data_IF_907878347600
#
_entry.id   IF_907878347600
#
_cell.length_a   1.000
_cell.length_b   1.000
_cell.length_c   1.000
_cell.angle_alpha   90.00
_cell.angle_beta   90.00
_cell.angle_gamma   90.00
#
_symmetry.space_group_name_H-M   'P 1'
#
loop_
_entity.id
_entity.type
_entity.pdbx_description
1 polymer ?
#
# COMPACT_ATOMS: atom_id res chain seq x y z
N UNK A 1 -26.52 17.59 -13.03
CA UNK A 1 -25.47 18.23 -12.70
C UNK A 1 -25.43 19.13 -11.60
N UNK A 2 -25.10 19.01 -10.56
CA UNK A 2 -25.45 19.56 -9.21
C UNK A 2 -24.23 20.80 -8.79
N UNK A 3 -24.37 22.10 -8.58
CA UNK A 3 -23.43 22.63 -8.33
C UNK A 3 -23.84 23.37 -6.93
N UNK A 4 -22.54 23.52 -5.64
CA UNK A 4 -22.64 24.18 -4.89
C UNK A 4 -21.59 24.78 -4.44
N UNK A 5 -21.82 26.08 -3.52
CA UNK A 5 -20.64 26.54 -2.98
C UNK A 5 -19.72 25.84 -1.86
N UNK A 6 -18.65 25.95 -1.77
CA UNK A 6 -17.34 24.83 -1.31
C UNK A 6 -18.03 25.01 0.35
N UNK A 7 -18.73 25.84 1.07
CA UNK A 7 -19.37 26.09 2.30
C UNK A 7 -20.86 25.07 2.58
N UNK A 8 -20.82 24.50 1.41
CA UNK A 8 -22.40 23.94 1.45
C UNK A 8 -21.91 22.68 1.09
N UNK A 9 -20.65 22.33 0.62
CA UNK A 9 -20.59 20.91 -0.20
C UNK A 9 -20.87 19.60 0.46
N UNK A 10 -20.67 19.50 1.93
CA UNK A 10 -21.69 18.30 2.54
C UNK A 10 -22.73 18.42 2.74
N UNK A 11 -23.66 19.77 2.87
CA UNK A 11 -25.02 19.65 2.57
C UNK A 11 -25.39 18.73 1.08
N UNK A 12 -24.85 19.61 -0.08
CA UNK A 12 -25.32 19.20 -1.30
C UNK A 12 -25.27 17.68 -1.52
N UNK A 13 -23.75 17.45 -0.74
CA UNK A 13 -23.25 15.65 -1.01
C UNK A 13 -24.81 14.85 -0.81
N UNK A 14 -24.69 14.92 0.77
CA UNK A 14 -25.69 14.19 1.09
C UNK A 14 -27.34 14.39 0.62
N UNK A 15 -27.50 15.62 -0.16
CA UNK A 15 -28.85 15.97 -0.50
C UNK A 15 -28.52 15.32 -2.15
N UNK A 16 -27.69 15.52 -2.90
CA UNK A 16 -27.31 14.80 -4.27
C UNK A 16 -27.10 12.63 -4.24
N UNK A 17 -26.96 12.63 -2.87
CA UNK A 17 -27.06 11.07 -2.85
C UNK A 17 -28.15 10.66 -2.41
N UNK A 18 -28.99 11.34 -1.41
CA UNK A 18 -30.70 10.71 -1.37
C UNK A 18 -31.44 11.12 -2.44
N UNK A 19 -31.15 12.08 -3.64
CA UNK A 19 -31.75 12.34 -4.93
C UNK A 19 -30.90 10.91 -6.02
N UNK A 20 -29.98 11.00 -5.53
CA UNK A 20 -29.88 9.75 -6.69
C UNK A 20 -30.60 8.55 -6.57
N UNK A 21 -30.48 8.04 -5.23
CA UNK A 21 -31.35 6.87 -4.83
C UNK A 21 -32.86 6.81 -4.87
N UNK A 22 -33.41 8.24 -5.25
CA UNK A 22 -35.12 8.09 -5.52
C UNK A 22 -34.63 8.08 -6.71
N UNK A 23 -34.01 8.02 -7.77
CA UNK A 23 -33.84 8.10 -9.51
C UNK A 23 -33.42 6.48 -9.69
N UNK A 24 -32.36 6.02 -8.63
CA UNK A 24 -32.36 4.46 -9.28
C UNK A 24 -33.05 3.63 -8.47
N UNK A 25 -34.42 3.97 -8.46
CA UNK A 25 -35.18 2.63 -7.73
C UNK A 25 -35.15 1.36 -7.26
N UNK A 26 -34.12 1.36 -6.39
CA UNK A 26 -33.50 0.35 -5.42
C UNK A 26 -32.06 -0.14 -6.14
N UNK A 27 -31.51 0.58 -7.36
CA UNK A 27 -29.98 0.25 -7.88
C UNK A 27 -28.80 1.02 -6.59
N UNK A 28 -28.62 0.54 -6.49
CA UNK A 28 -26.76 1.46 -5.82
C UNK A 28 -26.15 2.17 -6.38
N UNK A 29 -25.74 3.65 -6.38
CA UNK A 29 -25.17 4.34 -6.52
C UNK A 29 -23.24 3.71 -6.60
N UNK A 30 -23.05 3.70 -7.87
CA UNK A 30 -21.55 3.02 -7.81
C UNK A 30 -20.88 4.29 -7.69
N UNK A 31 -20.81 5.53 -8.07
CA UNK A 31 -19.37 6.18 -8.22
C UNK A 31 -19.76 7.86 -8.17
N UNK A 32 -19.06 8.43 -7.55
CA UNK A 32 -19.62 9.66 -7.69
C UNK A 32 -18.31 10.44 -8.17
N UNK A 33 -18.52 11.36 -9.01
CA UNK A 33 -17.66 12.64 -9.52
C UNK A 33 -17.72 13.38 -9.12
N UNK A 34 -16.77 14.33 -8.11
CA UNK A 34 -16.83 15.32 -7.91
C UNK A 34 -15.88 16.75 -8.76
N UNK A 35 -16.47 17.65 -9.24
CA UNK A 35 -16.03 18.35 -9.76
C UNK A 35 -14.85 19.91 -8.58
N UNK A 36 -13.97 19.56 -8.19
CA UNK A 36 -13.15 20.59 -7.40
C UNK A 36 -12.88 22.07 -8.31
N UNK A 37 -13.13 23.22 -7.50
CA UNK A 37 -13.04 24.41 -7.87
C UNK A 37 -11.10 24.70 -8.32
N UNK A 38 -10.74 24.23 -6.81
CA UNK A 38 -9.18 24.47 -6.70
C UNK A 38 -8.84 23.03 -6.12
N UNK A 39 -7.87 23.15 -5.46
CA UNK A 39 -6.61 22.73 -4.60
C UNK A 39 -6.64 22.69 -3.22
N UNK A 40 -8.34 22.69 -2.68
CA UNK A 40 -8.30 23.20 -1.14
C UNK A 40 -8.48 22.05 -1.04
N UNK A 41 -7.15 21.46 0.45
CA UNK A 41 -7.44 20.25 1.10
C UNK A 41 -8.22 20.19 1.69
N UNK A 42 -8.93 21.31 2.57
CA UNK A 42 -10.00 20.73 3.54
C UNK A 42 -11.12 20.74 3.03
N UNK A 43 -11.84 21.10 1.78
CA UNK A 43 -12.78 20.86 1.35
C UNK A 43 -12.83 19.25 0.15
N UNK A 44 -11.29 19.25 -0.36
CA UNK A 44 -10.88 17.47 -0.68
C UNK A 44 -11.40 16.57 0.95
N UNK A 45 -10.54 16.92 1.73
CA UNK A 45 -11.22 15.97 3.22
C UNK A 45 -12.43 15.75 3.54
N UNK A 46 -13.03 16.98 3.68
CA UNK A 46 -14.61 16.35 4.02
C UNK A 46 -15.61 15.10 3.35
N UNK A 47 -14.95 15.76 2.22
CA UNK A 47 -15.91 15.31 0.93
C UNK A 47 -15.59 13.45 1.01
N UNK A 48 -13.84 13.14 0.53
CA UNK A 48 -13.24 12.34 1.11
C UNK A 48 -13.71 11.53 2.51
N UNK A 49 -14.22 12.28 3.38
CA UNK A 49 -14.51 11.47 4.77
C UNK A 49 -16.16 11.36 4.98
N UNK A 50 -16.88 11.98 4.31
CA UNK A 50 -18.59 11.95 4.14
C UNK A 50 -18.03 11.07 3.33
N UNK A 51 -17.90 10.75 2.05
CA UNK A 51 -17.85 9.47 0.56
C UNK A 51 -17.85 7.83 1.51
N UNK A 52 -16.54 8.09 2.15
CA UNK A 52 -16.03 7.11 2.58
C UNK A 52 -16.54 6.36 4.17
N UNK A 53 -16.47 7.33 4.59
CA UNK A 53 -17.33 6.81 6.60
C UNK A 53 -18.67 7.07 6.32
N UNK A 54 -19.42 7.64 5.74
CA UNK A 54 -20.66 8.00 6.16
C UNK A 54 -21.67 7.32 5.12
N UNK A 55 -21.23 7.47 4.10
CA UNK A 55 -22.17 7.24 2.82
C UNK A 55 -22.02 6.28 1.72
N UNK A 56 -20.52 5.23 2.52
CA UNK A 56 -19.77 3.87 1.77
C UNK A 56 -19.88 4.38 0.42
N UNK A 57 -19.91 5.17 -0.34
CA UNK A 57 -19.85 6.21 -1.62
C UNK A 57 -18.38 6.22 -2.19
N UNK A 58 -18.44 6.07 -3.60
CA UNK A 58 -17.21 5.89 -4.19
C UNK A 58 -16.78 7.20 -4.97
N UNK A 59 -15.79 7.62 -4.43
CA UNK A 59 -15.92 8.98 -5.40
C UNK A 59 -14.86 9.21 -5.72
N UNK A 60 -14.55 10.12 -6.62
CA UNK A 60 -13.18 10.46 -7.71
C UNK A 60 -13.48 11.94 -8.01
N UNK A 61 -12.35 12.52 -6.96
CA UNK A 61 -12.33 14.23 -7.33
C UNK A 61 -11.31 14.19 -8.56
N UNK A 62 -11.67 15.46 -9.28
CA UNK A 62 -10.96 16.17 -10.24
C UNK A 62 -11.04 17.69 -9.98
N UNK A 63 -10.10 18.25 -10.16
CA UNK A 63 -9.85 19.96 -10.20
C UNK A 63 -10.58 20.25 -11.59
N UNK A 64 -12.12 21.34 -11.52
CA UNK A 64 -11.96 21.91 -12.08
C UNK A 64 -10.89 21.99 -14.00
N UNK A 65 -9.75 22.61 -13.44
CA UNK A 65 -8.91 22.97 -14.28
C UNK A 65 -8.83 22.57 -15.66
N UNK A 66 -8.78 20.87 -14.85
CA UNK A 66 -8.22 19.32 -15.61
C UNK A 66 -9.62 18.82 -16.25
N UNK A 67 -11.08 19.37 -15.94
CA UNK A 67 -11.84 18.57 -16.54
C UNK A 67 -12.12 19.78 -17.78
N UNK A 68 -12.10 21.28 -17.79
CA UNK A 68 -13.07 21.86 -18.92
C UNK A 68 -11.30 22.69 -20.14
N UNK A 69 -9.82 21.69 -19.69
CA UNK A 69 -8.79 21.59 -20.26
C UNK A 69 -8.58 20.12 -20.59
N UNK A 70 -9.18 19.53 -21.62
CA UNK A 70 -9.09 18.06 -22.30
C UNK A 70 -8.03 17.57 -22.57
N UNK A 71 -7.31 16.73 -21.80
CA UNK A 71 -5.69 16.36 -22.06
C UNK A 71 -6.23 14.76 -21.55
N UNK A 72 -5.76 13.73 -22.60
CA UNK A 72 -5.98 12.77 -23.07
C UNK A 72 -5.40 11.82 -22.17
N UNK A 73 -3.95 12.54 -21.34
CA UNK A 73 -3.07 11.67 -20.43
C UNK A 73 -3.97 11.85 -19.00
N UNK A 74 -4.31 12.83 -18.83
CA UNK A 74 -5.03 13.11 -17.97
C UNK A 74 -6.50 12.50 -17.85
N UNK A 75 -7.29 12.16 -18.70
CA UNK A 75 -8.33 11.18 -18.69
C UNK A 75 -7.94 9.95 -18.59
N UNK A 76 -7.10 9.17 -18.95
CA UNK A 76 -6.18 7.94 -19.08
C UNK A 76 -5.77 7.54 -17.54
N UNK A 77 -5.12 8.91 -16.79
CA UNK A 77 -4.62 8.21 -15.33
C UNK A 77 -5.81 8.79 -14.49
N UNK A 78 -7.05 9.36 -14.58
CA UNK A 78 -8.36 9.33 -14.22
C UNK A 78 -8.96 7.90 -14.42
N UNK A 79 -8.71 7.75 -15.63
CA UNK A 79 -9.32 6.24 -15.85
C UNK A 79 -8.99 4.97 -14.89
N UNK A 80 -7.88 4.77 -15.12
CA UNK A 80 -6.94 4.21 -14.08
C UNK A 80 -7.35 3.54 -12.55
N UNK A 81 -7.58 5.18 -12.27
CA UNK A 81 -8.11 4.95 -11.06
C UNK A 81 -9.29 5.07 -10.56
N UNK A 82 -10.22 5.28 -11.87
CA UNK A 82 -11.82 4.47 -11.54
C UNK A 82 -11.74 3.46 -11.39
N UNK A 83 -10.99 2.77 -12.33
CA UNK A 83 -11.16 1.35 -12.66
C UNK A 83 -10.85 0.60 -11.54
N UNK A 84 -9.56 1.37 -10.96
CA UNK A 84 -9.26 0.31 -9.64
C UNK A 84 -10.60 0.40 -7.99
N UNK A 85 -10.87 1.62 -8.24
CA UNK A 85 -11.81 1.68 -7.42
C UNK A 85 -12.93 1.03 -7.43
N UNK A 86 -13.25 0.71 -8.59
CA UNK A 86 -14.57 -0.02 -9.14
C UNK A 86 -14.26 -1.82 -9.02
N UNK A 87 -13.09 -1.83 -8.30
CA UNK A 87 -13.13 -3.31 -8.44
C UNK A 87 -12.05 -3.93 -9.67
N UNK A 88 -12.11 -3.27 -10.68
CA UNK A 88 -11.24 -3.61 -12.07
C UNK A 88 -9.32 -3.74 -11.61
N UNK A 89 -9.17 -4.51 -12.69
CA UNK A 89 -7.62 -4.55 -12.66
C UNK A 89 -7.14 -3.96 -14.07
N UNK A 90 -6.04 -2.62 -13.68
CA UNK A 90 -5.54 -2.26 -14.72
C UNK A 90 -4.39 -3.39 -15.69
N UNK A 91 -3.20 -3.59 -14.66
CA UNK A 91 -2.49 -4.49 -15.42
C UNK A 91 -2.10 -5.68 -14.47
N UNK A 92 -1.51 -6.82 -15.24
CA UNK A 92 -1.43 -7.93 -14.44
C UNK A 92 0.45 -8.35 -14.80
N UNK A 93 0.90 -8.76 -14.18
CA UNK A 93 1.91 -9.54 -14.22
C UNK A 93 1.49 -11.42 -15.54
N UNK A 94 2.27 -10.98 -15.91
CA UNK A 94 2.66 -12.26 -16.90
C UNK A 94 2.85 -13.59 -15.58
N UNK A 95 3.44 -13.60 -15.56
CA UNK A 95 3.89 -14.52 -14.42
C UNK A 95 2.97 -14.98 -13.45
N UNK A 96 2.29 -13.91 -13.36
CA UNK A 96 1.41 -14.16 -12.13
C UNK A 96 0.36 -14.74 -12.51
N UNK A 97 -0.17 -14.45 -14.10
CA UNK A 97 -0.95 -15.34 -14.93
C UNK A 97 -0.75 -16.66 -14.96
N UNK A 98 0.61 -16.80 -15.58
CA UNK A 98 1.19 -18.36 -15.63
C UNK A 98 1.54 -18.82 -14.67
N UNK A 99 1.05 -18.65 -13.46
CA UNK A 99 1.97 -19.20 -12.00
C UNK A 99 3.74 -19.36 -11.72
N UNK A 100 3.70 -18.48 -12.27
CA UNK A 100 5.59 -18.59 -12.31
C UNK A 100 6.41 -17.20 -11.63
N UNK A 101 5.61 -16.79 -10.68
CA UNK A 101 5.99 -15.78 -9.57
C UNK A 101 6.62 -16.97 -8.48
N UNK A 102 7.94 -17.41 -8.23
CA UNK A 102 8.41 -17.89 -7.11
C UNK A 102 8.21 -17.26 -5.72
N UNK A 103 8.19 -18.42 -5.27
CA UNK A 103 7.29 -17.86 -3.37
C UNK A 103 6.35 -17.44 -3.51
N UNK A 104 5.06 -17.00 -4.45
CA UNK A 104 4.16 -16.54 -4.63
C UNK A 104 2.70 -17.44 -4.88
N UNK A 105 2.79 -17.65 -6.27
CA UNK A 105 2.57 -18.29 -7.61
C UNK A 105 2.06 -19.95 -7.12
N UNK A 106 2.68 -20.76 -6.15
CA UNK A 106 2.72 -21.33 -5.71
C UNK A 106 1.60 -22.31 -4.53
N UNK A 107 1.61 -21.96 -4.03
CA UNK A 107 0.70 -21.88 -2.62
C UNK A 107 0.17 -20.65 -2.51
N UNK A 108 -1.17 -20.34 -1.59
CA UNK A 108 -1.87 -19.27 -1.39
C UNK A 108 -1.30 -18.65 -0.22
N UNK A 109 -0.42 -17.11 -1.04
CA UNK A 109 0.39 -16.36 -0.39
C UNK A 109 -0.60 -15.11 -0.58
N UNK A 110 0.09 -14.11 0.57
CA UNK A 110 -0.28 -13.51 1.11
C UNK A 110 0.89 -11.89 0.95
N UNK A 111 0.48 -10.88 0.71
CA UNK A 111 1.74 -9.85 0.58
C UNK A 111 1.14 -8.33 1.47
N UNK A 112 1.73 -7.95 2.50
CA UNK A 112 1.20 -7.27 3.35
C UNK A 112 2.67 -5.82 2.66
N UNK A 113 1.83 -4.40 2.71
CA UNK A 113 2.42 -3.80 3.43
C UNK A 113 2.13 -2.61 4.54
N UNK A 114 3.37 -1.95 4.62
CA UNK A 114 2.63 -1.78 6.12
C UNK A 114 3.71 0.01 6.33
N UNK A 115 3.09 0.98 6.19
CA UNK A 115 3.46 2.19 6.81
C UNK A 115 3.26 2.79 8.21
N UNK A 116 3.91 3.95 8.52
CA UNK A 116 4.03 4.80 9.22
C UNK A 116 4.22 6.27 9.00
N UNK A 117 2.89 7.20 8.91
CA UNK A 117 3.41 8.59 8.70
C UNK A 117 2.99 9.47 10.29
N UNK A 118 3.79 10.00 10.34
CA UNK A 118 3.97 10.83 11.37
C UNK A 118 3.59 12.33 11.15
N UNK A 119 3.26 12.97 11.91
CA UNK A 119 3.16 14.78 12.09
C UNK A 119 4.27 15.49 11.35
N UNK A 120 4.24 16.79 10.67
CA UNK A 120 5.04 17.43 10.97
C UNK A 120 5.55 17.85 12.19
N UNK A 121 6.50 18.37 12.30
CA UNK A 121 7.75 18.85 13.45
C UNK A 121 7.16 20.04 14.42
N UNK A 122 6.17 20.90 13.85
CA UNK A 122 5.56 21.86 14.45
C UNK A 122 4.12 21.48 15.17
N UNK A 123 3.73 20.54 15.31
CA UNK A 123 2.76 19.86 15.28
C UNK A 123 2.72 18.67 16.94
N UNK A 124 2.63 18.79 17.74
CA UNK A 124 3.44 18.40 19.27
C UNK A 124 1.91 17.06 20.02
N UNK A 125 0.70 17.53 18.90
CA UNK A 125 -0.24 16.48 19.62
C UNK A 125 -0.59 15.49 18.88
N UNK A 126 -0.96 15.76 17.23
CA UNK A 126 -1.24 14.89 16.02
C UNK A 126 -0.51 13.47 16.08
N UNK A 127 -1.50 12.82 15.75
CA UNK A 127 -1.55 11.28 15.94
C UNK A 127 -0.63 11.16 15.18
N UNK A 128 0.12 9.79 15.26
CA UNK A 128 1.14 9.48 14.25
C UNK A 128 -0.72 8.48 13.38
N UNK A 129 -0.30 7.93 12.04
CA UNK A 129 -0.69 7.19 11.48
C UNK A 129 -0.79 5.83 10.86
N UNK A 130 -0.71 4.64 10.91
CA UNK A 130 -0.52 3.58 10.36
C UNK A 130 -1.43 3.31 9.57
N UNK A 131 -0.58 2.74 8.55
CA UNK A 131 -1.62 2.19 7.47
C UNK A 131 -0.97 0.70 7.15
N UNK A 132 -1.52 -0.25 6.86
CA UNK A 132 -1.67 -1.66 6.64
C UNK A 132 -2.36 -2.02 5.29
N UNK A 133 -1.93 -2.43 4.40
CA UNK A 133 -2.51 -3.27 3.34
C UNK A 133 -2.37 -4.65 2.93
N UNK A 134 -3.04 -5.09 2.28
CA UNK A 134 -2.58 -6.44 1.80
C UNK A 134 -3.62 -7.00 0.65
N UNK A 135 -2.75 -7.89 -0.61
CA UNK A 135 -3.09 -8.24 -1.77
C UNK A 135 -4.46 -9.11 -1.06
N UNK A 136 -5.41 -9.16 -2.37
CA UNK A 136 -6.79 -9.62 -1.84
C UNK A 136 -7.55 -10.80 -2.92
N UNK A 137 -6.12 -10.96 -4.26
CA UNK A 137 -6.62 -11.56 -5.18
C UNK A 137 -5.68 -12.44 -5.56
N UNK A 138 -5.34 -13.66 -4.78
CA UNK A 138 -4.08 -15.06 -5.50
C UNK A 138 -4.27 -15.80 -6.09
N UNK A 139 -3.79 -15.84 -7.26
CA UNK A 139 -2.17 -15.42 -7.34
C UNK A 139 -1.68 -14.35 -8.22
N UNK A 140 -2.45 -13.60 -8.60
CA UNK A 140 -2.51 -12.63 -9.17
C UNK A 140 -1.87 -11.23 -8.32
N UNK A 141 -2.38 -11.54 -7.39
CA UNK A 141 -1.57 -9.91 -6.40
C UNK A 141 -2.07 -8.74 -6.99
N UNK A 142 -2.75 -8.35 -7.33
CA UNK A 142 -3.26 -6.67 -7.56
C UNK A 142 -3.99 -6.19 -7.18
N UNK A 143 -4.78 -6.52 -6.17
CA UNK A 143 -5.92 -5.92 -5.60
C UNK A 143 -5.25 -6.11 -4.02
N UNK A 144 -5.50 -4.98 -3.62
CA UNK A 144 -5.25 -4.50 -1.69
C UNK A 144 -6.49 -4.03 -1.24
N UNK A 145 -6.72 -4.92 0.38
CA UNK A 145 -7.76 -3.93 0.95
C UNK A 145 -6.38 -3.32 1.78
N UNK A 146 -6.71 -2.35 2.71
CA UNK A 146 -6.41 -1.31 2.95
C UNK A 146 -6.59 -1.00 4.92
N UNK A 147 -5.93 -1.09 6.14
CA UNK A 147 -6.82 -0.19 7.07
C UNK A 147 -5.72 0.31 7.36
N UNK A 148 -6.42 1.38 8.31
CA UNK A 148 -5.75 2.56 9.04
C UNK A 148 -5.92 2.68 10.50
N UNK A 149 -4.95 3.21 11.00
CA UNK A 149 -5.12 3.16 12.69
C UNK A 149 -4.38 4.85 13.44
N UNK A 150 -5.21 5.81 14.12
CA UNK A 150 -4.42 6.75 14.68
C UNK A 150 -4.08 5.78 16.01
N UNK A 151 -2.52 6.20 16.15
CA UNK A 151 -1.21 6.02 17.26
C UNK A 151 -0.82 7.04 18.08
N UNK A 152 -0.23 7.09 18.83
CA UNK A 152 0.44 7.42 19.82
C UNK A 152 1.38 8.42 19.23
N UNK A 153 1.68 10.22 19.24
CA UNK A 153 2.77 10.66 18.74
C UNK A 153 3.98 10.27 18.30
N UNK A 154 4.60 10.34 17.30
CA UNK A 154 5.66 9.73 16.89
C UNK A 154 6.02 8.52 17.02
N UNK A 155 4.86 7.58 17.74
CA UNK A 155 5.20 5.58 17.79
C UNK A 155 5.33 5.10 16.45
N UNK A 156 6.29 4.64 16.05
CA UNK A 156 6.89 4.09 15.20
C UNK A 156 6.46 2.46 15.07
N UNK A 157 6.19 1.79 16.03
CA UNK A 157 5.52 0.30 15.92
C UNK A 157 3.97 0.34 15.80
N UNK A 158 4.02 -0.58 14.78
CA UNK A 158 2.25 -0.09 14.43
C UNK A 158 1.44 -1.01 15.99
N UNK A 159 0.99 -0.43 16.83
CA UNK A 159 0.25 -0.66 17.89
C UNK A 159 -0.61 -1.73 17.53
N UNK A 160 -1.85 -1.52 16.44
CA UNK A 160 -2.50 -2.26 15.80
C UNK A 160 -2.59 -3.15 15.47
N UNK A 161 -1.63 -3.60 15.34
CA UNK A 161 -1.14 -5.16 13.67
C UNK A 161 -1.87 -6.15 14.65
N UNK A 162 -1.47 -6.26 15.95
CA UNK A 162 -2.99 -7.36 16.53
C UNK A 162 -2.79 -7.03 18.08
N UNK A 163 -4.08 -6.64 18.37
CA UNK A 163 -4.76 -6.01 20.04
C UNK A 163 -5.82 -7.36 20.37
N UNK A 164 -5.76 -7.22 21.41
CA UNK A 164 -6.45 -8.40 22.67
C UNK A 164 -7.21 -6.80 23.03
N UNK A 165 -8.80 -7.48 23.64
CA UNK A 165 -9.15 -6.50 24.96
C UNK A 165 -10.21 -7.12 25.33
N UNK A 166 -10.81 -6.95 26.86
CA UNK A 166 -11.62 -7.43 27.18
C UNK A 166 -13.19 -6.86 26.88
N UNK A 167 -14.17 -7.45 26.40
CA UNK A 167 -15.70 -7.11 25.99
C UNK A 167 -15.96 -8.30 26.95
N UNK A 168 -17.08 -7.09 27.34
CA UNK A 168 -17.85 -7.44 28.87
C UNK A 168 -18.95 -8.77 28.39
N UNK A 169 -19.54 -8.98 27.38
CA UNK A 169 -20.29 -9.68 26.48
C UNK A 169 -19.70 -10.99 26.06
N UNK A 170 -18.45 -11.01 25.30
CA UNK A 170 -18.12 -11.93 24.59
C UNK A 170 -16.67 -12.10 25.06
N UNK A 171 -16.43 -11.80 26.14
CA UNK A 171 -14.63 -12.02 27.05
C UNK A 171 -14.08 -11.75 26.40
N UNK A 172 -12.71 -12.34 26.33
CA UNK A 172 -11.57 -11.73 25.40
C UNK A 172 -11.76 -11.85 23.53
N UNK A 173 -11.51 -10.22 23.35
CA UNK A 173 -12.20 -10.54 21.92
C UNK A 173 -10.17 -10.50 21.08
N UNK A 174 -10.14 -10.85 20.22
CA UNK A 174 -8.58 -10.71 19.27
C UNK A 174 -9.07 -9.71 18.11
N UNK A 175 -8.32 -8.81 17.86
CA UNK A 175 -8.58 -8.39 16.65
C UNK A 175 -6.99 -7.40 16.38
N UNK A 176 -6.83 -6.13 15.28
CA UNK A 176 -6.15 -5.68 15.09
C UNK A 176 -5.83 -5.72 13.29
N UNK A 177 -4.82 -5.22 12.87
CA UNK A 177 -5.07 -5.25 10.97
C UNK A 177 -4.75 -6.63 10.86
N UNK A 178 -3.12 -7.07 10.93
CA UNK A 178 -3.20 -8.54 10.23
C UNK A 178 -4.30 -9.63 10.14
N UNK A 179 -4.95 -9.62 11.58
CA UNK A 179 -6.10 -10.60 11.68
C UNK A 179 -7.19 -10.50 10.59
N UNK A 180 -7.47 -8.89 10.73
CA UNK A 180 -8.77 -8.38 9.74
C UNK A 180 -8.39 -9.15 8.19
N UNK A 181 -7.26 -8.20 7.80
CA UNK A 181 -6.69 -8.79 6.35
C UNK A 181 -6.45 -10.02 6.18
N UNK A 182 -6.13 -11.16 7.00
CA UNK A 182 -6.21 -12.48 6.81
C UNK A 182 -7.37 -12.81 6.34
N UNK A 183 -8.71 -12.39 7.20
CA UNK A 183 -10.01 -12.63 7.04
C UNK A 183 -10.55 -12.30 5.40
N UNK A 184 -10.06 -11.11 5.44
CA UNK A 184 -10.22 -10.18 4.28
C UNK A 184 -10.13 -11.09 2.69
N UNK A 185 -8.95 -11.51 3.13
CA UNK A 185 -8.03 -12.42 2.29
C UNK A 185 -8.98 -13.86 1.93
N UNK A 186 -9.64 -14.26 2.84
CA UNK A 186 -9.76 -15.64 2.95
C UNK A 186 -11.17 -15.76 2.48
N UNK A 187 -12.40 -14.67 2.52
CA UNK A 187 -13.47 -13.72 1.89
C UNK A 187 -13.00 -13.89 0.52
N UNK A 188 -12.07 -13.21 0.29
CA UNK A 188 -11.99 -12.79 -1.52
C UNK A 188 -11.48 -13.69 -1.94
N UNK A 189 -10.84 -14.35 -1.69
CA UNK A 189 -9.54 -15.90 -2.43
C UNK A 189 -10.68 -16.97 -2.25
N UNK A 190 -11.25 -17.22 -1.35
CA UNK A 190 -11.77 -18.66 -0.40
C UNK A 190 -10.38 -19.37 -0.19
N UNK A 191 -9.47 -18.93 0.12
CA UNK A 191 -8.54 -19.78 0.53
C UNK A 191 -7.50 -19.16 2.12
N UNK A 192 -6.99 -19.53 2.35
CA UNK A 192 -6.11 -19.30 3.43
C UNK A 192 -4.71 -19.24 3.34
N UNK A 193 -4.08 -18.21 3.82
CA UNK A 193 -3.06 -17.96 3.34
C UNK A 193 -1.98 -18.86 3.88
N UNK A 194 -0.68 -19.80 3.23
CA UNK A 194 -0.25 -20.61 4.02
C UNK A 194 1.89 -19.93 3.79
N UNK A 195 1.37 -18.61 3.26
CA UNK A 195 2.53 -17.90 3.42
C UNK A 195 2.37 -16.88 3.66
N UNK A 196 3.04 -15.90 4.37
CA UNK A 196 3.27 -14.21 4.54
C UNK A 196 4.69 -13.42 3.71
N UNK A 197 4.23 -12.57 3.17
CA UNK A 197 5.73 -11.66 2.71
C UNK A 197 5.16 -10.34 3.15
N UNK A 198 5.76 -9.58 4.09
CA UNK A 198 5.51 -9.05 4.58
C UNK A 198 6.17 -7.15 4.25
N UNK A 199 6.28 -6.45 3.94
CA UNK A 199 7.09 -5.21 3.60
C UNK A 199 6.60 -3.50 4.27
N UNK A 200 7.95 -3.37 5.27
CA UNK A 200 7.56 -2.41 5.98
C UNK A 200 8.35 -1.17 5.63
N UNK A 201 8.01 -0.03 5.48
CA UNK A 201 8.52 1.25 5.15
C UNK A 201 8.79 1.91 6.23
N UNK A 202 10.03 2.79 6.07
CA UNK A 202 10.08 3.68 7.01
C UNK A 202 10.96 3.89 8.45
N UNK A 203 11.64 2.69 8.45
CA UNK A 203 12.08 2.02 9.51
C UNK A 203 13.44 2.50 9.68
N UNK A 204 14.21 3.25 10.79
CA UNK A 204 16.07 3.23 10.62
C UNK A 204 16.13 2.27 11.27
N UNK A 205 17.56 2.02 10.92
CA UNK A 205 18.89 0.60 10.83
C UNK A 205 18.58 0.27 12.28
N UNK A 206 18.98 1.79 13.12
CA UNK A 206 18.74 1.68 15.17
C UNK A 206 17.17 0.75 15.36
N UNK A 207 16.11 0.80 14.68
CA UNK A 207 15.00 0.10 15.21
C UNK A 207 14.90 -1.19 14.56
N UNK A 208 15.25 -1.82 13.61
CA UNK A 208 15.45 -2.79 13.01
C UNK A 208 14.98 -4.36 13.77
N UNK A 209 15.57 -4.35 14.82
CA UNK A 209 15.33 -5.14 15.71
C UNK A 209 14.61 -4.92 16.93
N UNK A 210 14.11 -4.03 17.27
CA UNK A 210 12.71 -3.82 18.08
C UNK A 210 11.10 -3.88 17.43
N UNK A 211 11.28 -3.20 15.94
CA UNK A 211 10.49 -3.17 14.96
C UNK A 211 9.92 -4.76 14.87
N UNK A 212 11.18 -5.43 14.25
CA UNK A 212 11.53 -6.72 13.77
C UNK A 212 10.53 -8.14 14.88
N UNK A 213 10.61 -8.14 16.27
CA UNK A 213 10.88 -8.34 17.25
C UNK A 213 8.75 -8.57 17.60
N UNK A 214 8.87 -6.56 17.79
CA UNK A 214 7.25 -6.39 18.08
C UNK A 214 6.24 -6.70 16.97
N UNK A 215 6.63 -6.57 15.89
CA UNK A 215 5.45 -6.51 14.54
C UNK A 215 5.46 -8.35 13.70
N UNK A 216 6.80 -8.66 14.21
CA UNK A 216 6.70 -10.25 13.75
C UNK A 216 5.70 -10.84 14.89
N UNK A 217 6.28 -10.77 16.18
CA UNK A 217 4.82 -11.26 17.42
C UNK A 217 3.26 -10.92 17.05
N UNK A 218 3.47 -10.13 16.80
CA UNK A 218 1.93 -9.75 16.02
C UNK A 218 1.55 -9.92 14.95
N UNK A 219 2.02 -10.42 13.90
CA UNK A 219 1.80 -11.16 12.66
C UNK A 219 1.46 -13.00 13.54
N UNK A 220 2.09 -13.70 14.20
CA UNK A 220 2.28 -14.73 14.72
C UNK A 220 1.13 -14.72 15.61
N UNK A 221 0.56 -13.96 16.78
CA UNK A 221 -0.60 -13.72 17.41
C UNK A 221 -1.83 -13.60 16.39
N UNK A 222 -2.27 -12.87 15.73
CA UNK A 222 -3.10 -12.82 14.52
C UNK A 222 -3.02 -13.95 13.80
N UNK A 223 -2.18 -14.83 13.93
CA UNK A 223 -2.56 -16.34 12.95
C UNK A 223 -3.18 -17.28 14.05
N UNK A 224 -2.09 -17.38 15.01
CA UNK A 224 -2.94 -18.37 15.66
C UNK A 224 -4.05 -18.15 16.47
N UNK A 225 -4.57 -16.62 16.48
CA UNK A 225 -5.82 -16.17 16.84
C UNK A 225 -6.81 -16.32 16.24
N UNK A 226 -6.68 -17.25 14.87
CA UNK A 226 -7.47 -17.33 14.01
C UNK A 226 -7.89 -19.00 13.89
N UNK A 227 -6.98 -19.99 14.27
CA UNK A 227 -6.75 -21.03 13.55
C UNK A 227 -5.97 -21.44 15.06
N UNK A 228 -6.03 -22.72 15.67
CA UNK A 228 -4.55 -23.07 16.30
C UNK A 228 -3.50 -23.96 15.37
N UNK A 229 -2.52 -23.55 15.96
CA UNK A 229 -1.36 -23.84 14.97
C UNK A 229 -1.23 -23.47 13.98
N UNK A 230 -1.78 -22.22 12.99
CA UNK A 230 -1.53 -21.55 12.36
C UNK A 230 -0.22 -20.96 12.27
N UNK A 231 0.35 -21.18 11.75
CA UNK A 231 1.72 -20.79 11.86
C UNK A 231 2.69 -20.84 10.07
N UNK A 232 1.84 -19.75 8.77
CA UNK A 232 2.45 -19.58 7.93
C UNK A 232 4.00 -19.26 8.08
N UNK A 233 5.04 -19.43 7.13
CA UNK A 233 6.29 -18.83 7.60
C UNK A 233 6.29 -17.66 6.74
N UNK A 234 7.03 -16.57 7.52
CA UNK A 234 7.01 -15.38 7.47
C UNK A 234 8.38 -14.57 6.69
N UNK A 235 8.01 -13.90 5.41
CA UNK A 235 9.23 -13.19 5.07
C UNK A 235 9.07 -11.80 5.71
N UNK A 236 9.85 -11.07 5.96
CA UNK A 236 9.97 -9.91 6.61
C UNK A 236 11.11 -8.94 6.38
N UNK A 237 10.46 -8.02 5.29
CA UNK A 237 10.98 -6.99 4.42
C UNK A 237 11.10 -5.87 5.20
N UNK A 238 12.30 -4.64 5.45
CA UNK A 238 12.13 -3.58 5.65
C UNK A 238 12.81 -2.62 4.38
N UNK A 239 11.89 -1.55 3.87
CA UNK A 239 11.60 -1.02 2.96
C UNK A 239 12.49 0.57 3.28
N UNK A 240 13.92 0.97 2.90
CA UNK A 240 14.31 2.32 3.07
C UNK A 240 14.24 3.41 1.92
N UNK A 241 13.59 3.86 1.46
CA UNK A 241 13.14 5.42 0.23
C UNK A 241 13.71 5.99 0.32
N UNK A 242 14.48 6.41 1.69
CA UNK A 242 15.11 8.08 2.06
C UNK A 242 16.47 7.73 2.87
N UNK A 243 17.18 7.60 2.32
CA UNK A 243 19.13 7.93 2.70
C UNK A 243 19.66 8.26 1.78
N UNK A 244 21.18 8.27 1.98
CA UNK A 244 22.28 8.93 1.50
C UNK A 244 22.84 8.36 -0.05
N UNK A 245 22.60 7.59 -0.05
CA UNK A 245 23.19 5.91 -0.99
C UNK A 245 22.78 6.51 -1.99
N UNK A 246 23.47 7.05 -3.39
CA UNK A 246 23.15 7.01 -5.09
C UNK A 246 23.76 6.42 -5.61
N UNK A 247 23.16 5.60 -6.59
CA UNK A 247 23.83 4.78 -7.51
C UNK A 247 24.31 6.00 -9.32
N UNK A 248 25.37 5.31 -9.94
CA UNK A 248 25.38 6.02 -10.81
C UNK A 248 26.08 5.49 -11.91
N UNK A 249 25.83 5.33 -13.40
CA UNK A 249 26.69 4.41 -14.26
C UNK A 249 28.09 5.26 -14.15
N UNK A 250 28.93 3.71 -14.66
CA UNK A 250 30.40 3.96 -14.32
C UNK A 250 30.50 4.90 -15.79
N UNK A 251 30.14 4.28 -16.86
CA UNK A 251 30.17 5.50 -18.08
C UNK A 251 28.81 6.22 -18.43
N UNK A 252 28.89 7.76 -17.69
CA UNK A 252 27.80 8.76 -18.35
C UNK A 252 27.50 8.45 -20.37
N UNK A 253 28.68 8.54 -21.08
CA UNK A 253 27.98 8.62 -22.10
C UNK A 253 27.55 7.68 -22.62
N UNK A 254 27.29 5.81 -21.80
CA UNK A 254 26.99 4.75 -22.71
C UNK A 254 25.63 5.01 -22.30
N UNK A 255 24.56 4.99 -23.32
CA UNK A 255 23.10 5.32 -23.36
C UNK A 255 22.32 3.70 -23.28
N UNK A 256 23.39 2.86 -23.08
CA UNK A 256 23.21 1.38 -23.26
C UNK A 256 22.48 1.39 -21.34
N UNK A 257 23.22 2.37 -20.41
CA UNK A 257 23.30 1.60 -19.36
C UNK A 257 22.40 2.77 -18.28
N UNK A 258 21.82 4.16 -19.20
CA UNK A 258 21.16 5.13 -18.78
C UNK A 258 19.91 5.07 -18.95
N UNK A 259 18.95 6.09 -18.13
CA UNK A 259 17.38 6.29 -19.11
C UNK A 259 17.92 7.77 -19.60
N UNK A 260 16.32 8.52 -19.95
CA UNK A 260 16.48 9.50 -20.63
C UNK A 260 17.27 10.74 -19.83
N UNK A 261 17.28 10.62 -18.88
CA UNK A 261 17.35 11.53 -17.56
C UNK A 261 19.07 11.41 -17.14
N UNK A 262 19.87 10.81 -17.25
CA UNK A 262 21.14 10.37 -17.24
C UNK A 262 21.51 9.69 -15.70
N UNK A 263 20.11 8.67 -15.29
CA UNK A 263 20.16 8.19 -14.28
C UNK A 263 20.54 6.82 -14.72
N UNK A 264 20.68 5.64 -13.62
CA UNK A 264 20.64 4.31 -13.62
C UNK A 264 19.16 3.78 -14.13
N UNK A 265 19.39 2.55 -14.94
CA UNK A 265 18.07 1.78 -15.45
C UNK A 265 16.90 1.86 -14.64
N UNK A 266 15.75 1.82 -14.90
CA UNK A 266 15.02 0.83 -14.07
C UNK A 266 15.34 -0.69 -13.49
N UNK A 267 14.84 -1.08 -12.70
CA UNK A 267 15.60 -2.87 -12.92
C UNK A 267 17.16 -3.07 -11.67
N UNK A 268 18.07 -1.54 -11.76
CA UNK A 268 19.26 -2.24 -11.73
C UNK A 268 19.37 -2.38 -9.93
N UNK A 269 20.24 -3.41 -9.37
CA UNK A 269 20.31 -3.66 -8.31
C UNK A 269 21.54 -3.89 -7.71
N UNK A 270 21.90 -3.41 -6.82
CA UNK A 270 23.30 -3.62 -5.88
C UNK A 270 22.95 -4.61 -5.09
N UNK A 271 23.22 -5.38 -4.67
CA UNK A 271 23.56 -6.66 -3.64
C UNK A 271 24.99 -7.00 -3.08
N UNK A 272 26.06 -6.35 -3.36
CA UNK A 272 27.56 -6.30 -3.33
C UNK A 272 28.54 -5.07 -3.01
N UNK A 273 29.17 -5.16 -2.14
CA UNK A 273 30.51 -4.46 -2.04
C UNK A 273 29.95 -3.40 -1.21
N UNK A 274 28.90 -3.07 -1.20
CA UNK A 274 28.40 -1.63 -0.64
C UNK A 274 27.05 -1.82 0.53
N UNK A 275 26.24 -3.40 0.09
CA UNK A 275 25.85 -3.91 1.02
C UNK A 275 26.33 -4.13 2.47
N UNK A 276 25.28 -4.47 3.49
CA UNK A 276 26.09 -5.26 4.60
C UNK A 276 26.91 -6.36 4.38
N UNK A 277 27.80 -7.05 4.68
CA UNK A 277 28.72 -7.88 4.60
C UNK A 277 27.94 -9.15 5.39
N UNK A 278 27.01 -9.27 6.29
CA UNK A 278 26.40 -10.50 6.31
C UNK A 278 25.15 -10.58 6.43
N UNK A 279 24.46 -9.40 6.18
CA UNK A 279 22.99 -9.39 6.11
C UNK A 279 22.72 -9.84 4.82
N UNK A 280 21.11 -9.97 4.83
CA UNK A 280 20.69 -10.16 3.51
C UNK A 280 19.80 -8.98 2.99
N UNK A 281 20.81 -7.95 2.84
CA UNK A 281 20.11 -6.57 1.90
C UNK A 281 20.39 -6.18 0.29
N UNK A 282 19.83 -5.23 0.08
CA UNK A 282 19.88 -5.10 -1.27
C UNK A 282 19.28 -3.56 -1.82
N UNK A 283 20.38 -2.57 -2.96
CA UNK A 283 19.40 -2.02 -3.62
C UNK A 283 18.53 -2.09 -4.54
N UNK A 284 17.81 -1.43 -4.89
CA UNK A 284 17.01 -1.39 -6.23
C UNK A 284 16.61 -0.39 -6.50
N UNK A 285 16.79 -0.10 -7.69
CA UNK A 285 16.28 1.05 -8.58
C UNK A 285 15.02 0.49 -9.38
N UNK A 286 13.82 0.46 -8.89
CA UNK A 286 12.53 -0.05 -9.42
C UNK A 286 11.90 1.77 -10.63
N UNK A 287 12.46 2.29 -10.80
CA UNK A 287 11.58 3.29 -11.39
C UNK A 287 12.97 4.21 -12.37
N UNK A 288 12.18 4.76 -13.35
CA UNK A 288 12.60 5.83 -14.20
C UNK A 288 13.01 7.08 -13.59
N UNK A 289 14.11 7.81 -13.56
CA UNK A 289 14.60 8.99 -13.04
C UNK A 289 14.07 10.16 -14.10
N UNK A 290 12.93 10.82 -13.78
CA UNK A 290 11.81 11.87 -14.32
C UNK A 290 12.95 13.34 -13.94
N UNK A 291 13.40 13.26 -12.95
CA UNK A 291 14.33 14.97 -12.77
C UNK A 291 15.02 14.90 -11.05
N UNK A 292 16.18 15.17 -11.64
CA UNK A 292 17.21 14.86 -10.72
C UNK A 292 18.05 13.48 -10.42
N UNK A 293 18.50 12.90 -9.15
CA UNK A 293 19.48 12.11 -9.53
C UNK A 293 17.93 11.34 -8.86
N UNK A 294 17.66 9.72 -9.39
CA UNK A 294 17.15 8.76 -8.50
C UNK A 294 17.81 8.09 -7.64
N UNK A 295 16.76 7.70 -6.28
CA UNK A 295 17.19 7.29 -5.11
C UNK A 295 16.84 5.54 -5.55
N UNK A 296 17.52 4.73 -5.37
CA UNK A 296 17.37 3.40 -5.15
C UNK A 296 16.93 3.33 -4.10
N UNK A 297 15.46 2.68 -3.80
CA UNK A 297 15.21 1.70 -2.19
C UNK A 297 16.28 0.85 -1.56
N UNK A 298 16.86 0.44 -0.32
CA UNK A 298 17.55 -0.15 0.18
C UNK A 298 16.39 -1.27 1.02
N UNK A 299 16.86 -2.46 0.72
CA UNK A 299 15.44 -3.30 1.18
C UNK A 299 16.47 -4.05 1.90
N UNK A 300 16.31 -4.45 3.47
CA UNK A 300 16.45 -5.25 4.33
C UNK A 300 15.88 -6.71 4.66
N UNK A 301 16.40 -7.72 4.33
CA UNK A 301 14.97 -9.05 5.02
C UNK A 301 15.75 -9.28 6.19
N UNK A 302 14.97 -9.33 7.11
CA UNK A 302 15.39 -9.52 8.69
C UNK A 302 14.74 -10.46 9.19
N UNK A 303 13.76 -10.90 8.32
CA UNK A 303 13.48 -12.59 8.61
C UNK A 303 13.05 -13.00 7.44
N UNK A 304 13.51 -14.35 7.21
CA UNK A 304 12.83 -14.93 6.42
C UNK A 304 12.86 -16.65 6.69
N UNK A 305 11.36 -17.27 6.82
CA UNK A 305 11.48 -18.66 6.97
C UNK A 305 11.21 -19.47 5.56
N UNK A 306 10.55 -18.52 4.49
CA UNK A 306 10.75 -18.97 3.14
C UNK A 306 11.71 -19.15 2.18
N UNK A 307 13.26 -18.52 2.89
CA UNK A 307 14.17 -19.46 2.34
C UNK A 307 13.84 -18.86 0.50
N UNK A 308 13.79 -17.38 0.74
CA UNK A 308 14.65 -16.92 -0.32
C UNK A 308 15.80 -16.55 -0.69
N UNK A 309 15.95 -17.43 -2.54
CA UNK A 309 17.54 -16.59 -3.07
C UNK A 309 17.15 -15.24 -3.13
N UNK A 310 18.74 -14.60 -3.34
CA UNK A 310 18.62 -13.12 -3.35
C UNK A 310 17.52 -13.00 -4.61
N UNK A 311 17.92 -13.49 -5.84
CA UNK A 311 17.35 -13.43 -6.92
C UNK A 311 16.06 -13.97 -6.98
N UNK A 312 15.32 -14.58 -6.24
CA UNK A 312 13.63 -14.49 -5.77
C UNK A 312 13.22 -13.41 -5.35
N UNK A 313 14.25 -13.01 -4.18
CA UNK A 313 13.21 -11.69 -3.88
C UNK A 313 13.63 -10.69 -4.36
N UNK A 314 14.92 -10.41 -5.09
CA UNK A 314 15.15 -8.47 -5.79
C UNK A 314 14.17 -9.06 -7.01
N UNK A 315 13.59 -10.35 -7.45
CA UNK A 315 12.56 -10.10 -8.94
C UNK A 315 11.58 -9.85 -8.45
N UNK A 316 10.53 -10.80 -7.36
CA UNK A 316 9.70 -10.33 -6.50
C UNK A 316 9.68 -8.68 -6.28
N UNK A 317 10.34 -8.48 -6.02
CA UNK A 317 10.30 -6.85 -5.05
C UNK A 317 10.58 -5.56 -6.51
N UNK A 318 11.00 -6.16 -7.42
CA UNK A 318 11.10 -5.46 -8.48
C UNK A 318 9.58 -5.76 -9.30
N UNK A 319 9.31 -6.91 -9.56
CA UNK A 319 7.80 -7.23 -10.00
C UNK A 319 6.54 -6.56 -9.44
N UNK A 320 6.58 -6.43 -8.20
CA UNK A 320 5.60 -5.60 -7.85
C UNK A 320 5.78 -3.99 -7.46
N UNK A 321 6.97 -3.80 -8.39
CA UNK A 321 6.87 -2.11 -8.47
C UNK A 321 5.97 -2.07 -9.74
N UNK A 322 5.93 -2.97 -10.49
CA UNK A 322 5.12 -2.67 -11.68
C UNK A 322 3.23 -3.13 -11.66
N UNK A 323 2.60 -2.96 -10.38
CA UNK A 323 1.39 -3.66 -10.09
C UNK A 323 0.61 -2.48 -9.53
N UNK A 324 1.34 -1.22 -9.45
CA UNK A 324 0.64 -0.07 -9.04
C UNK A 324 -0.52 0.89 -9.83
#
# INVERSE_FOLDING_TARGET
>A
MYSARPEQAVQVLKHVYNAALKKLKGKELELLLVILPDNNGALYGDIKRICETELGLMSQCCLAKHVFKICKRYLANVSLKINVKMGGRNTILLDAVSRRIPLVSDIPTIIFGADVTHPETREDNSPSIAAVVASQDWPEVTKYAGLVCAQAYRQELIQDLYKTWHDPQRGTVTGGMIRELLISFRKATGQKPLRIIFYRDGISAGQFHQVLLYELDAIRKACASLEPNYQPPVTFVIVQKRHHTKLFANNHNDKSNTDKSGNILPGTVVDSKICHPTQFDFYLCSHAGIQGTSKPAHYHVLWDENNFTADEMQTLTNNLCYTY
#
